data_IF_737226604887
#
_entry.id   IF_737226604887
#
_cell.length_a   1.000
_cell.length_b   1.000
_cell.length_c   1.000
_cell.angle_alpha   90.00
_cell.angle_beta   90.00
_cell.angle_gamma   90.00
#
_symmetry.space_group_name_H-M   'P 1'
#
loop_
_entity.id
_entity.type
_entity.pdbx_description
1 polymer ?
#
# COMPACT_ATOMS: atom_id res chain seq x y z
N UNK A 1 -26.04 15.41 52.30
CA UNK A 1 -25.64 14.03 52.15
C UNK A 1 -25.65 13.49 51.21
N UNK A 2 -26.69 13.93 49.70
CA UNK A 2 -26.73 13.72 48.66
C UNK A 2 -25.61 13.05 47.85
N UNK A 3 -24.71 14.18 47.95
CA UNK A 3 -23.44 14.24 46.93
C UNK A 3 -22.44 13.47 47.17
N UNK A 4 -22.13 12.87 48.74
CA UNK A 4 -20.83 12.07 49.24
C UNK A 4 -20.76 10.87 48.82
N UNK A 5 -22.40 10.10 48.36
CA UNK A 5 -22.77 9.08 48.10
C UNK A 5 -22.61 9.15 46.59
N UNK A 6 -22.93 9.53 46.21
CA UNK A 6 -22.84 10.06 44.43
C UNK A 6 -21.42 10.01 44.05
N UNK A 7 -20.46 10.66 44.81
CA UNK A 7 -19.12 11.07 44.72
C UNK A 7 -18.54 9.84 45.14
N UNK A 8 -18.94 8.67 46.43
CA UNK A 8 -17.96 7.55 46.02
C UNK A 8 -18.79 6.74 45.13
N UNK A 9 -19.97 6.46 44.35
CA UNK A 9 -20.13 5.71 43.45
C UNK A 9 -19.84 5.69 42.29
N UNK A 10 -19.31 7.32 42.19
CA UNK A 10 -18.42 7.34 40.36
C UNK A 10 -16.64 7.22 40.71
N UNK A 11 -16.49 7.32 42.09
CA UNK A 11 -15.26 7.01 42.13
C UNK A 11 -15.03 5.17 42.10
N UNK A 12 -16.11 4.39 42.94
CA UNK A 12 -16.07 3.54 42.89
C UNK A 12 -16.05 2.48 41.06
N UNK A 13 -17.35 2.93 40.36
CA UNK A 13 -17.32 3.22 39.18
C UNK A 13 -15.98 3.53 38.33
N UNK A 14 -15.46 4.76 38.40
CA UNK A 14 -13.86 4.90 37.48
C UNK A 14 -13.01 3.87 38.14
N UNK A 15 -12.64 3.78 39.15
CA UNK A 15 -12.01 2.55 39.76
C UNK A 15 -11.71 1.47 39.27
N UNK A 16 -12.91 0.91 38.78
CA UNK A 16 -13.68 -0.34 38.31
C UNK A 16 -13.44 -0.22 36.64
N UNK A 17 -13.97 0.17 36.39
CA UNK A 17 -13.57 0.75 34.68
C UNK A 17 -11.95 0.54 34.07
N UNK A 18 -11.35 1.29 35.06
CA UNK A 18 -9.71 1.20 35.23
C UNK A 18 -9.02 -0.36 35.30
N UNK A 19 -9.88 -0.98 35.70
CA UNK A 19 -9.69 -2.27 35.98
C UNK A 19 -10.23 -3.61 34.90
N UNK A 20 -11.12 -2.70 34.13
CA UNK A 20 -11.32 -3.69 32.67
C UNK A 20 -10.00 -4.45 31.64
N UNK A 21 -10.37 -5.39 31.37
CA UNK A 21 -9.07 -6.12 30.38
C UNK A 21 -9.35 -5.54 29.21
N UNK A 22 -8.36 -6.28 28.33
CA UNK A 22 -8.10 -5.06 27.10
C UNK A 22 -8.93 -5.49 25.82
N UNK A 23 -10.09 -6.48 26.22
CA UNK A 23 -11.08 -6.91 25.15
C UNK A 23 -12.37 -6.14 25.67
N UNK A 24 -12.70 -5.05 26.42
CA UNK A 24 -13.59 -4.20 26.66
C UNK A 24 -12.86 -2.81 26.67
N UNK A 25 -12.25 -2.51 25.89
CA UNK A 25 -11.34 -1.42 25.68
C UNK A 25 -12.32 0.00 25.21
N UNK A 26 -13.53 -0.18 24.90
CA UNK A 26 -14.57 0.75 24.36
C UNK A 26 -15.74 1.16 25.13
N UNK A 27 -16.18 0.16 26.50
CA UNK A 27 -16.85 0.13 27.68
C UNK A 27 -15.73 0.72 28.93
N UNK A 28 -14.74 0.46 28.85
CA UNK A 28 -13.24 1.16 29.76
C UNK A 28 -13.26 2.74 29.33
N UNK A 29 -13.44 2.69 28.20
CA UNK A 29 -12.79 4.19 27.93
C UNK A 29 -14.43 5.07 28.08
N UNK A 30 -15.49 4.73 27.76
CA UNK A 30 -16.92 5.33 27.89
C UNK A 30 -17.11 5.51 29.39
N UNK A 31 -16.67 4.27 29.90
CA UNK A 31 -17.25 4.34 30.95
C UNK A 31 -16.52 5.47 32.17
N UNK A 32 -14.95 5.02 31.80
CA UNK A 32 -13.93 6.37 32.22
C UNK A 32 -14.68 7.55 32.50
N UNK A 33 -14.70 8.39 31.11
CA UNK A 33 -15.14 9.52 30.66
C UNK A 33 -16.32 9.86 31.26
N UNK A 34 -17.49 9.37 31.64
CA UNK A 34 -18.54 9.33 31.68
C UNK A 34 -18.66 9.55 33.56
N UNK A 35 -17.36 8.39 34.20
CA UNK A 35 -17.58 8.75 35.69
C UNK A 35 -16.35 10.22 36.06
N UNK A 36 -15.61 10.61 35.24
CA UNK A 36 -15.41 11.51 35.18
C UNK A 36 -15.97 13.19 35.34
N UNK A 37 -16.72 12.84 34.12
CA UNK A 37 -17.86 13.61 33.60
C UNK A 37 -18.61 14.33 34.70
N UNK A 38 -19.31 12.96 35.17
CA UNK A 38 -20.37 12.87 36.40
C UNK A 38 -19.17 13.85 37.84
N UNK A 39 -18.52 13.05 38.25
CA UNK A 39 -17.46 13.75 39.00
C UNK A 39 -17.40 14.99 38.97
N UNK A 40 -16.93 15.40 37.64
CA UNK A 40 -16.85 16.84 37.25
C UNK A 40 -18.26 18.01 37.57
N UNK A 41 -19.36 16.99 37.31
CA UNK A 41 -20.46 18.18 37.89
C UNK A 41 -20.70 18.04 39.25
N UNK A 42 -20.30 16.58 40.22
CA UNK A 42 -21.02 16.76 41.41
C UNK A 42 -20.06 18.20 42.51
N UNK A 43 -18.40 18.29 41.49
CA UNK A 43 -17.44 18.83 41.84
C UNK A 43 -17.81 20.65 42.44
N UNK A 44 -18.19 20.95 40.68
CA UNK A 44 -19.22 21.68 40.45
C UNK A 44 -19.85 22.38 41.16
N UNK A 45 -20.92 21.54 41.64
CA UNK A 45 -22.37 21.53 42.60
C UNK A 45 -21.65 21.56 43.79
N UNK A 46 -21.03 20.99 44.01
CA UNK A 46 -20.32 21.79 45.77
C UNK A 46 -19.41 22.86 45.56
N UNK A 47 -19.47 23.41 44.36
CA UNK A 47 -18.16 25.23 44.30
C UNK A 47 -17.10 24.77 44.56
N UNK A 48 -16.59 23.58 44.21
CA UNK A 48 -15.09 23.52 44.08
C UNK A 48 -14.66 23.12 41.98
N UNK A 49 -15.09 24.20 41.95
CA UNK A 49 -14.49 25.20 40.40
C UNK A 49 -13.66 24.61 39.70
N UNK A 50 -11.98 24.79 40.65
CA UNK A 50 -10.94 23.91 40.40
C UNK A 50 -10.96 22.35 40.28
N UNK A 51 -11.16 21.62 41.18
CA UNK A 51 -11.25 20.25 40.64
C UNK A 51 -12.53 19.61 39.70
N UNK A 52 -13.65 20.43 39.59
CA UNK A 52 -14.13 20.16 38.50
C UNK A 52 -13.47 20.19 37.14
N UNK A 53 -12.81 21.72 37.28
CA UNK A 53 -11.83 21.87 36.02
C UNK A 53 -10.56 20.71 35.71
N UNK A 54 -10.32 20.55 36.68
CA UNK A 54 -9.05 19.20 36.18
C UNK A 54 -9.78 17.90 36.16
N UNK A 55 -10.89 17.72 36.54
CA UNK A 55 -11.64 16.87 36.46
C UNK A 55 -11.99 16.67 34.59
N UNK A 56 -12.19 17.80 34.19
CA UNK A 56 -12.91 17.84 32.61
C UNK A 56 -11.19 18.02 32.21
N UNK A 57 -10.00 18.33 32.44
CA UNK A 57 -9.62 18.39 31.73
C UNK A 57 -8.71 17.00 31.24
N UNK A 58 -8.66 15.94 32.03
CA UNK A 58 -8.84 15.02 32.07
C UNK A 58 -9.53 14.31 31.11
N UNK A 59 -10.84 14.17 30.77
CA UNK A 59 -11.91 14.12 30.00
C UNK A 59 -11.56 14.51 28.53
N UNK A 60 -11.08 15.89 28.62
CA UNK A 60 -10.85 16.31 27.27
C UNK A 60 -9.27 16.02 26.55
N UNK A 61 -8.62 15.50 27.24
CA UNK A 61 -7.47 15.07 27.19
C UNK A 61 -7.13 13.64 26.05
N UNK A 62 -8.57 12.82 27.01
CA UNK A 62 -8.97 11.70 26.84
C UNK A 62 -9.56 11.43 25.37
N UNK A 63 -10.54 12.27 25.11
CA UNK A 63 -11.53 12.59 24.51
C UNK A 63 -10.67 12.78 23.00
N UNK A 64 -9.12 14.12 23.00
CA UNK A 64 -8.62 14.64 22.12
C UNK A 64 -7.79 13.07 21.27
N UNK A 65 -7.35 12.59 22.49
CA UNK A 65 -6.47 10.82 22.09
C UNK A 65 -7.45 10.42 21.35
N UNK A 66 -8.26 10.27 21.71
CA UNK A 66 -9.44 9.10 21.10
C UNK A 66 -9.74 9.69 19.48
N UNK A 67 -9.81 11.12 19.14
CA UNK A 67 -10.24 11.61 18.11
C UNK A 67 -11.50 12.07 17.42
N UNK A 68 -12.74 11.49 18.70
CA UNK A 68 -13.93 11.88 17.90
C UNK A 68 -14.12 13.12 18.15
N UNK A 69 -14.50 13.66 17.28
CA UNK A 69 -14.70 15.31 17.39
C UNK A 69 -15.81 15.74 17.67
N UNK A 70 -17.05 14.91 18.03
CA UNK A 70 -18.21 15.46 18.97
C UNK A 70 -18.02 15.20 20.53
N UNK A 71 -17.32 14.63 20.80
CA UNK A 71 -16.84 14.40 22.54
C UNK A 71 -15.90 15.99 22.47
N UNK A 72 -15.12 16.38 21.66
CA UNK A 72 -14.40 17.51 22.09
C UNK A 72 -15.70 18.70 22.27
N UNK A 73 -16.30 18.87 21.52
CA UNK A 73 -17.55 19.52 20.94
C UNK A 73 -18.14 19.83 22.69
N UNK A 74 -18.60 18.59 22.90
CA UNK A 74 -19.64 18.23 24.71
C UNK A 74 -18.54 18.62 25.22
N UNK A 75 -17.66 18.27 25.55
CA UNK A 75 -16.37 18.77 26.90
C UNK A 75 -16.11 20.31 26.63
N UNK A 76 -16.40 21.23 25.04
CA UNK A 76 -16.63 22.73 25.38
C UNK A 76 -17.59 22.53 25.90
N UNK A 77 -18.42 22.37 25.89
CA UNK A 77 -20.02 22.96 26.44
C UNK A 77 -19.63 22.49 27.76
N UNK A 78 -19.56 21.69 28.38
CA UNK A 78 -19.12 21.18 29.62
C UNK A 78 -18.45 22.54 30.54
N UNK A 79 -17.28 22.79 30.29
CA UNK A 79 -16.76 24.00 30.66
C UNK A 79 -17.31 25.37 30.38
N UNK A 80 -18.25 25.40 29.99
CA UNK A 80 -18.73 26.66 29.38
C UNK A 80 -19.90 26.88 30.78
N UNK A 81 -20.68 25.69 30.60
CA UNK A 81 -21.15 25.76 32.00
C UNK A 81 -20.70 25.56 33.49
N UNK A 82 -19.74 24.82 33.32
CA UNK A 82 -18.71 25.51 34.77
C UNK A 82 -18.59 26.98 35.03
N UNK A 83 -18.11 27.24 33.96
CA UNK A 83 -17.67 28.90 34.36
C UNK A 83 -18.70 30.04 33.80
N UNK A 84 -19.72 29.04 33.35
CA UNK A 84 -21.20 30.16 33.97
C UNK A 84 -21.18 30.18 35.36
N UNK A 85 -21.60 28.97 35.76
CA UNK A 85 -22.15 28.73 37.69
C UNK A 85 -20.65 29.47 38.32
N UNK A 86 -19.81 29.22 37.71
CA UNK A 86 -18.25 29.75 38.68
C UNK A 86 -18.51 31.44 38.45
N UNK A 87 -19.41 32.24 37.31
CA UNK A 87 -19.09 33.67 37.02
C UNK A 87 -18.18 34.16 36.71
N UNK A 88 -17.30 33.30 35.85
CA UNK A 88 -15.44 33.35 35.16
C UNK A 88 -15.81 33.80 33.94
N UNK A 89 -16.03 35.27 33.59
CA UNK A 89 -16.39 35.82 32.17
C UNK A 89 -15.25 35.21 31.13
N UNK A 90 -14.06 35.72 31.66
CA UNK A 90 -12.87 35.20 30.79
C UNK A 90 -13.05 33.69 30.24
N UNK A 91 -13.15 32.66 31.31
CA UNK A 91 -13.03 31.37 30.65
C UNK A 91 -14.16 31.32 30.05
N UNK A 92 -15.56 31.47 30.12
CA UNK A 92 -16.62 31.35 29.40
C UNK A 92 -16.45 31.96 27.85
N UNK A 93 -15.85 33.15 27.59
CA UNK A 93 -15.64 33.43 26.78
C UNK A 93 -14.69 32.88 25.71
N UNK A 94 -13.44 32.42 26.66
CA UNK A 94 -12.77 31.34 25.47
C UNK A 94 -13.02 30.16 25.51
N UNK A 95 -13.66 29.38 25.99
CA UNK A 95 -14.56 28.64 25.58
C UNK A 95 -15.61 28.29 24.72
N UNK A 96 -16.46 28.87 24.99
CA UNK A 96 -17.50 29.21 23.53
C UNK A 96 -16.73 30.09 22.20
N UNK A 97 -16.10 30.53 22.10
CA UNK A 97 -15.48 31.05 21.22
C UNK A 97 -14.63 29.41 20.93
N UNK A 98 -13.79 28.48 21.31
CA UNK A 98 -13.40 27.13 20.67
C UNK A 98 -14.13 26.63 20.54
N UNK A 99 -15.90 26.79 21.12
CA UNK A 99 -16.98 25.68 20.84
C UNK A 99 -17.46 26.27 19.25
N UNK A 100 -17.28 27.68 19.22
CA UNK A 100 -17.97 28.53 18.23
C UNK A 100 -16.95 27.75 16.78
N UNK A 101 -15.45 28.13 16.84
CA UNK A 101 -14.85 28.16 15.94
C UNK A 101 -14.48 26.32 15.55
N UNK A 102 -14.80 25.66 16.66
CA UNK A 102 -14.83 23.91 15.91
C UNK A 102 -16.17 24.01 15.50
N UNK A 103 -17.51 24.44 15.54
CA UNK A 103 -18.77 24.22 14.81
C UNK A 103 -18.42 24.90 13.51
N UNK A 104 -17.89 26.09 13.61
CA UNK A 104 -17.61 26.63 11.88
C UNK A 104 -16.71 25.67 10.86
N UNK A 105 -15.49 25.14 11.49
CA UNK A 105 -14.84 23.94 10.92
C UNK A 105 -15.33 22.93 10.39
N UNK A 106 -16.51 22.00 11.42
CA UNK A 106 -16.99 21.13 10.63
C UNK A 106 -18.65 22.00 9.66
N UNK A 107 -19.26 22.32 9.80
CA UNK A 107 -19.47 23.34 8.68
C UNK A 107 -19.02 23.27 7.64
N UNK A 108 -17.40 23.75 7.57
CA UNK A 108 -16.82 24.65 6.35
C UNK A 108 -16.31 22.98 5.49
N UNK A 109 -16.11 22.10 6.13
CA UNK A 109 -16.04 20.70 5.78
C UNK A 109 -16.97 19.93 5.17
N UNK A 110 -18.10 20.30 5.40
CA UNK A 110 -19.51 19.50 4.74
C UNK A 110 -20.11 18.86 5.60
N UNK A 111 -19.87 18.67 6.98
CA UNK A 111 -20.63 18.03 8.45
C UNK A 111 -22.16 18.35 8.29
N UNK A 112 -23.28 17.36 8.59
CA UNK A 112 -24.26 17.53 8.39
C UNK A 112 -24.89 16.82 9.62
N UNK A 113 -24.00 16.71 10.64
CA UNK A 113 -24.14 15.65 12.16
C UNK A 113 -24.90 16.84 12.96
N UNK A 114 -26.24 16.20 13.57
CA UNK A 114 -27.34 16.83 14.24
C UNK A 114 -26.74 17.19 15.14
N UNK A 115 -25.60 16.06 15.80
CA UNK A 115 -25.09 16.52 17.45
C UNK A 115 -23.72 17.51 17.02
N UNK A 116 -23.74 17.89 16.01
CA UNK A 116 -22.22 19.40 15.91
C UNK A 116 -23.53 20.54 16.36
N UNK A 117 -25.36 20.76 15.48
CA UNK A 117 -25.71 21.74 15.84
C UNK A 117 -26.05 21.84 17.37
N UNK A 118 -26.41 20.62 17.90
CA UNK A 118 -27.09 20.13 19.54
C UNK A 118 -25.87 20.92 20.46
N UNK A 119 -25.06 20.60 20.15
CA UNK A 119 -23.92 20.91 21.21
C UNK A 119 -23.72 22.74 21.09
N UNK A 120 -23.45 23.07 19.84
CA UNK A 120 -23.28 24.58 19.42
C UNK A 120 -24.92 25.53 19.76
N UNK A 121 -25.64 24.85 19.84
CA UNK A 121 -26.42 25.50 20.07
C UNK A 121 -26.76 25.40 21.68
N UNK A 122 -26.73 24.44 22.59
CA UNK A 122 -26.42 24.44 24.01
C UNK A 122 -25.52 25.51 24.65
N UNK A 123 -24.30 25.46 23.84
CA UNK A 123 -23.68 27.05 23.82
C UNK A 123 -24.07 27.73 23.70
N UNK A 124 -24.51 28.06 22.89
CA UNK A 124 -25.37 29.83 22.75
C UNK A 124 -26.35 29.53 23.56
N UNK A 125 -27.02 28.62 24.34
CA UNK A 125 -27.53 29.26 25.32
C UNK A 125 -27.42 29.60 26.59
N UNK A 126 -26.29 29.01 27.00
CA UNK A 126 -25.35 28.81 27.85
C UNK A 126 -24.91 30.37 27.98
N UNK A 127 -24.49 30.60 26.92
CA UNK A 127 -23.58 32.10 26.70
C UNK A 127 -24.90 33.60 26.76
N UNK A 128 -26.28 32.92 25.70
CA UNK A 128 -27.22 33.64 26.33
C UNK A 128 -27.46 34.04 27.59
N UNK A 129 -27.56 33.00 28.57
CA UNK A 129 -27.69 32.99 30.18
C UNK A 129 -26.76 34.28 30.87
N UNK A 130 -25.85 33.85 30.45
CA UNK A 130 -24.72 35.22 30.67
C UNK A 130 -24.99 36.15 30.32
N UNK A 131 -25.57 36.52 29.30
CA UNK A 131 -25.69 37.43 28.80
C UNK A 131 -26.98 38.56 29.77
N UNK A 132 -27.52 37.35 29.81
CA UNK A 132 -28.95 37.70 30.52
C UNK A 132 -28.79 38.11 32.04
N UNK A 133 -27.66 37.05 32.53
CA UNK A 133 -27.17 37.48 33.56
C UNK A 133 -26.32 39.02 33.84
N UNK A 134 -25.92 39.74 33.00
CA UNK A 134 -25.19 40.84 32.72
C UNK A 134 -26.38 41.97 31.96
N UNK A 135 -27.62 41.73 32.20
CA UNK A 135 -28.97 42.53 31.52
C UNK A 135 -28.98 43.08 30.28
N UNK A 136 -28.20 42.23 29.28
CA UNK A 136 -28.14 42.45 27.86
C UNK A 136 -29.16 41.63 27.09
N UNK A 137 -30.05 41.53 27.20
CA UNK A 137 -31.49 40.83 27.13
C UNK A 137 -31.80 40.74 25.52
N UNK A 138 -31.19 41.73 25.00
CA UNK A 138 -31.05 42.16 23.00
C UNK A 138 -30.24 40.99 22.75
N UNK A 139 -29.13 41.10 23.48
CA UNK A 139 -27.73 40.36 22.88
C UNK A 139 -28.00 38.66 23.33
N UNK A 140 -28.49 38.50 24.27
CA UNK A 140 -29.24 37.25 24.79
C UNK A 140 -29.91 36.85 24.00
N UNK A 141 -31.25 37.38 23.71
CA UNK A 141 -32.10 36.75 22.13
C UNK A 141 -31.60 36.50 21.18
N UNK A 142 -30.51 37.22 20.45
CA UNK A 142 -29.88 36.90 19.19
C UNK A 142 -29.30 35.34 19.41
N UNK A 143 -28.71 35.28 20.58
CA UNK A 143 -28.00 33.89 20.91
C UNK A 143 -28.85 32.71 21.21
N UNK A 144 -30.29 33.30 21.64
CA UNK A 144 -30.75 31.56 21.85
C UNK A 144 -31.68 31.88 20.12
N UNK A 145 -31.76 32.76 19.56
CA UNK A 145 -32.55 32.44 18.31
C UNK A 145 -31.21 31.90 17.25
N UNK A 146 -30.50 32.19 17.35
CA UNK A 146 -29.14 31.16 16.76
C UNK A 146 -29.62 29.75 17.08
N UNK A 147 -29.44 29.49 18.43
CA UNK A 147 -29.29 27.98 19.55
C UNK A 147 -31.15 27.75 18.24
N UNK A 148 -31.92 28.29 18.58
CA UNK A 148 -33.36 27.94 17.77
C UNK A 148 -32.95 27.32 16.57
N UNK A 149 -32.25 28.00 15.42
CA UNK A 149 -32.14 27.76 13.85
C UNK A 149 -31.35 26.54 13.55
N UNK A 150 -30.46 26.22 14.97
CA UNK A 150 -29.73 25.01 14.67
C UNK A 150 -30.33 23.80 15.47
N UNK A 151 -31.27 24.19 15.86
CA UNK A 151 -32.17 22.97 16.63
C UNK A 151 -33.80 22.59 15.52
N UNK A 152 -33.40 23.32 14.41
CA UNK A 152 -34.94 22.82 13.05
C UNK A 152 -34.89 21.91 13.11
N UNK A 153 -33.77 20.63 12.86
CA UNK A 153 -34.39 19.19 12.73
C UNK A 153 -33.93 18.49 13.64
N UNK A 154 -34.18 19.12 15.07
CA UNK A 154 -33.74 18.77 16.36
C UNK A 154 -35.15 18.58 17.09
N UNK A 155 -36.73 18.42 16.43
CA UNK A 155 -38.08 18.62 16.96
C UNK A 155 -38.20 18.60 18.96
N UNK A 156 -37.52 18.18 19.57
CA UNK A 156 -37.14 17.49 20.72
C UNK A 156 -36.68 18.61 21.65
N UNK A 157 -35.83 19.22 20.84
CA UNK A 157 -35.30 20.52 21.66
C UNK A 157 -36.00 22.25 21.43
N UNK A 158 -36.97 22.16 20.67
CA UNK A 158 -36.88 23.05 20.37
C UNK A 158 -37.97 23.75 21.43
N UNK A 159 -38.96 22.89 22.50
CA UNK A 159 -39.89 23.25 23.50
C UNK A 159 -38.66 24.39 24.08
N UNK A 160 -37.60 23.49 24.76
CA UNK A 160 -36.67 23.62 25.88
C UNK A 160 -36.57 25.70 25.22
N UNK A 161 -35.94 25.75 23.90
CA UNK A 161 -35.04 27.21 23.34
C UNK A 161 -36.52 27.94 23.46
N UNK A 162 -37.59 27.62 22.94
CA UNK A 162 -38.64 28.35 22.64
C UNK A 162 -38.77 29.08 24.05
N UNK A 163 -38.75 28.40 25.32
CA UNK A 163 -39.13 28.54 26.55
C UNK A 163 -38.15 29.85 27.06
N UNK A 164 -37.14 29.77 26.92
CA UNK A 164 -36.20 30.73 27.50
C UNK A 164 -36.21 31.86 26.34
N UNK A 165 -36.39 31.90 25.16
CA UNK A 165 -36.64 32.97 24.07
C UNK A 165 -38.18 33.82 24.66
N UNK A 166 -39.01 32.81 25.37
CA UNK A 166 -40.38 34.15 25.70
C UNK A 166 -40.05 34.12 27.14
N UNK A 167 -39.19 33.50 27.62
CA UNK A 167 -38.46 34.62 29.33
C UNK A 167 -38.13 35.96 28.49
N UNK A 168 -37.13 35.90 27.69
CA UNK A 168 -36.39 37.14 27.22
C UNK A 168 -36.95 38.26 26.80
N UNK A 169 -38.03 38.03 25.93
CA UNK A 169 -39.32 38.45 25.46
C UNK A 169 -39.99 38.96 26.25
N UNK A 170 -40.48 38.36 27.22
CA UNK A 170 -41.92 38.64 28.74
C UNK A 170 -40.54 39.79 29.09
N UNK A 171 -39.29 39.83 29.80
CA UNK A 171 -38.30 40.45 30.35
C UNK A 171 -37.76 41.85 29.42
N UNK A 172 -38.07 41.62 27.93
CA UNK A 172 -38.19 43.10 27.08
C UNK A 172 -39.40 43.53 27.13
N UNK A 173 -40.21 42.97 27.60
CA UNK A 173 -41.71 43.67 27.32
C UNK A 173 -42.75 43.31 26.38
N UNK A 174 -41.81 42.77 25.64
CA UNK A 174 -42.39 42.16 24.19
C UNK A 174 -43.87 40.73 24.49
N UNK A 175 -44.67 41.37 25.47
CA UNK A 175 -45.52 40.24 25.98
C UNK A 175 -46.41 39.35 25.03
N UNK A 176 -46.56 39.86 23.55
CA UNK A 176 -47.18 39.17 22.56
C UNK A 176 -46.32 38.02 21.83
N UNK A 177 -45.34 38.41 21.74
CA UNK A 177 -44.33 37.48 21.08
C UNK A 177 -43.96 36.64 21.84
N UNK A 178 -43.59 36.82 23.75
CA UNK A 178 -43.22 35.92 24.72
C UNK A 178 -44.82 34.55 24.79
N UNK A 179 -45.97 35.05 25.05
CA UNK A 179 -47.46 34.13 24.64
C UNK A 179 -47.48 33.44 23.39
N UNK A 180 -47.18 34.30 21.92
CA UNK A 180 -47.21 33.69 20.78
C UNK A 180 -46.62 32.33 21.17
N UNK A 181 -45.11 32.47 21.68
CA UNK A 181 -44.20 31.33 21.04
C UNK A 181 -44.62 30.16 22.61
N UNK A 182 -45.13 30.46 23.83
CA UNK A 182 -45.36 29.66 24.67
C UNK A 182 -46.71 28.81 24.16
N UNK A 183 -47.72 29.20 23.42
CA UNK A 183 -48.82 28.64 22.65
C UNK A 183 -48.30 27.96 21.94
N UNK A 184 -47.06 28.35 20.76
CA UNK A 184 -46.22 27.23 19.85
C UNK A 184 -46.25 26.30 20.78
N UNK A 185 -45.25 26.32 21.45
CA UNK A 185 -44.40 24.77 22.79
C UNK A 185 -45.96 24.13 23.32
N UNK A 186 -47.34 24.39 24.06
CA UNK A 186 -47.62 23.95 24.63
C UNK A 186 -48.81 22.97 23.38
N UNK A 187 -48.88 23.47 22.13
CA UNK A 187 -49.55 22.76 21.36
C UNK A 187 -48.55 21.77 20.26
N UNK A 188 -47.17 21.86 20.46
CA UNK A 188 -46.44 20.81 20.07
C UNK A 188 -46.39 19.28 20.60
N UNK A 189 -46.39 18.25 19.86
CA UNK A 189 -46.12 17.02 20.42
C UNK A 189 -45.09 16.31 21.20
N UNK A 190 -43.79 17.30 21.11
CA UNK A 190 -42.36 17.31 21.64
C UNK A 190 -42.47 17.64 22.80
N UNK A 191 -43.12 18.57 23.43
CA UNK A 191 -43.10 18.84 25.01
C UNK A 191 -43.59 18.14 26.32
N UNK A 192 -42.29 18.10 27.05
CA UNK A 192 -42.40 17.39 28.12
C UNK A 192 -43.14 17.38 29.02
N UNK A 193 -43.96 17.05 29.93
CA UNK A 193 -44.64 17.84 31.26
C UNK A 193 -44.25 18.56 32.05
N UNK A 194 -42.84 18.40 32.16
CA UNK A 194 -41.84 19.73 33.17
C UNK A 194 -41.33 21.00 32.33
N UNK A 195 -42.05 20.66 30.68
CA UNK A 195 -41.13 21.98 30.16
C UNK A 195 -43.06 22.39 30.04
N UNK A 196 -44.11 22.00 29.93
CA UNK A 196 -45.72 22.52 30.16
C UNK A 196 -45.71 22.84 31.41
N UNK A 197 -45.34 22.76 32.34
CA UNK A 197 -45.71 23.25 33.57
C UNK A 197 -44.55 24.30 33.45
N UNK A 198 -43.55 24.74 32.92
CA UNK A 198 -43.07 25.54 33.02
C UNK A 198 -43.49 26.89 32.34
N UNK A 199 -44.08 26.50 31.33
CA UNK A 199 -44.76 27.60 30.15
C UNK A 199 -45.79 28.04 30.90
N UNK A 200 -46.74 26.52 31.19
CA UNK A 200 -47.62 26.85 31.84
C UNK A 200 -47.35 28.58 33.42
N UNK A 201 -46.12 28.36 33.86
CA UNK A 201 -46.38 29.04 34.91
C UNK A 201 -45.88 30.47 34.52
N UNK A 202 -45.15 30.77 33.30
CA UNK A 202 -44.93 31.79 32.65
C UNK A 202 -46.37 32.02 31.79
N UNK A 203 -46.78 31.86 31.50
CA UNK A 203 -48.35 32.07 30.95
C UNK A 203 -49.35 32.96 32.44
N UNK A 204 -49.28 31.83 33.39
CA UNK A 204 -49.67 32.74 34.88
C UNK A 204 -49.19 34.00 35.22
N UNK A 205 -48.05 34.16 35.33
CA UNK A 205 -47.21 35.44 34.98
C UNK A 205 -48.08 36.30 34.00
N UNK A 206 -48.25 35.99 32.70
CA UNK A 206 -48.46 36.64 32.17
C UNK A 206 -50.28 37.59 32.11
N UNK A 207 -51.00 36.78 32.52
CA UNK A 207 -52.17 36.47 32.88
C UNK A 207 -52.64 37.21 34.15
N UNK A 208 -51.72 37.36 35.31
CA UNK A 208 -51.83 38.23 36.19
C UNK A 208 -51.38 39.59 35.66
N UNK A 209 -50.27 39.53 35.12
CA UNK A 209 -50.14 41.26 34.54
C UNK A 209 -50.92 41.33 33.75
N UNK A 210 -51.82 41.22 32.87
CA UNK A 210 -52.99 41.35 31.56
C UNK A 210 -54.34 41.28 32.34
N UNK A 211 -54.52 41.22 33.83
CA UNK A 211 -55.63 41.19 34.54
C UNK A 211 -56.43 40.06 33.81
N UNK A 212 -56.38 38.94 33.18
CA UNK A 212 -56.97 38.23 32.29
C UNK A 212 -57.21 37.18 32.89
N UNK A 213 -58.55 36.94 34.05
CA UNK A 213 -59.38 36.52 35.36
C UNK A 213 -59.27 34.87 34.77
N UNK A 214 -60.06 34.99 33.63
CA UNK A 214 -60.48 33.67 32.79
C UNK A 214 -59.50 32.92 32.52
N UNK A 215 -58.58 33.40 31.63
CA UNK A 215 -57.22 32.64 31.14
C UNK A 215 -56.49 32.25 32.68
N UNK A 216 -56.48 33.15 33.75
CA UNK A 216 -55.61 32.25 35.00
C UNK A 216 -55.85 31.33 35.36
N UNK A 217 -57.12 31.42 35.83
CA UNK A 217 -58.16 30.08 36.29
C UNK A 217 -57.86 28.90 35.59
N UNK A 218 -58.18 28.98 33.96
CA UNK A 218 -57.57 27.57 33.19
C UNK A 218 -56.14 27.20 32.95
N UNK A 219 -55.06 28.12 33.39
CA UNK A 219 -53.69 27.95 33.66
C UNK A 219 -53.53 27.05 34.64
N UNK A 220 -53.92 27.85 36.11
CA UNK A 220 -53.71 27.46 37.47
C UNK A 220 -54.67 25.59 37.69
N UNK A 221 -55.63 25.21 37.10
CA UNK A 221 -55.95 24.05 37.18
C UNK A 221 -54.99 23.00 35.91
N UNK A 222 -54.43 23.57 35.46
CA UNK A 222 -53.22 22.76 34.54
C UNK A 222 -52.64 22.22 34.98
N UNK A 223 -51.98 24.04 35.86
CA UNK A 223 -50.42 23.37 36.69
C UNK A 223 -50.62 22.51 37.83
N UNK A 224 -51.89 22.30 38.73
CA UNK A 224 -52.66 21.83 39.55
C UNK A 224 -52.34 20.10 39.42
N UNK A 225 -53.04 20.03 37.69
CA UNK A 225 -53.22 18.65 37.16
C UNK A 225 -51.66 17.94 36.86
N UNK A 226 -50.79 18.67 36.38
CA UNK A 226 -49.42 18.44 36.28
C UNK A 226 -48.72 18.20 37.35
N UNK A 227 -48.98 18.91 38.35
CA UNK A 227 -47.88 18.80 39.79
C UNK A 227 -48.18 16.98 40.17
N UNK A 228 -49.40 16.81 39.91
CA UNK A 228 -49.91 15.64 40.60
C UNK A 228 -49.19 14.42 40.03
N UNK A 229 -48.80 14.21 39.34
CA UNK A 229 -48.43 12.98 38.13
C UNK A 229 -46.85 13.10 38.41
N UNK A 230 -46.10 11.57 38.69
CA UNK A 230 -45.29 11.07 38.80
C UNK A 230 -43.77 11.86 38.08
N UNK A 231 -42.98 12.36 38.34
CA UNK A 231 -41.78 12.74 38.00
C UNK A 231 -41.07 11.98 37.07
N UNK A 232 -41.15 10.87 37.52
CA UNK A 232 -39.77 10.01 36.69
C UNK A 232 -39.41 9.16 35.30
N UNK A 233 -40.83 9.28 34.56
CA UNK A 233 -41.14 8.65 33.76
C UNK A 233 -40.38 10.15 32.38
N UNK A 234 -40.26 11.05 32.78
CA UNK A 234 -39.84 12.23 31.87
C UNK A 234 -38.22 12.38 31.64
N UNK A 235 -37.14 12.21 32.39
CA UNK A 235 -35.96 12.16 32.55
C UNK A 235 -35.16 11.01 31.48
N UNK A 236 -36.29 9.89 31.80
CA UNK A 236 -35.49 8.72 30.99
C UNK A 236 -35.94 9.01 29.37
N UNK A 237 -36.85 9.92 29.29
CA UNK A 237 -37.74 10.37 27.79
C UNK A 237 -36.46 11.33 26.76
N UNK A 238 -36.12 12.53 28.03
CA UNK A 238 -34.88 13.07 27.01
C UNK A 238 -33.29 12.49 27.08
N UNK A 239 -33.14 11.92 28.16
CA UNK A 239 -32.14 10.70 27.66
C UNK A 239 -31.90 10.30 26.73
N UNK A 240 -32.74 9.35 26.45
CA UNK A 240 -33.11 8.51 25.39
C UNK A 240 -33.00 9.44 24.14
N UNK A 241 -33.34 10.38 23.77
CA UNK A 241 -33.73 10.67 23.02
C UNK A 241 -31.89 11.46 22.52
N UNK A 242 -31.24 11.80 23.50
CA UNK A 242 -29.99 12.38 23.15
C UNK A 242 -29.57 10.92 23.15
N UNK A 243 -29.05 10.05 23.23
CA UNK A 243 -28.29 8.50 23.71
C UNK A 243 -28.50 8.33 21.72
N UNK A 244 -29.69 8.04 21.81
CA UNK A 244 -30.29 7.83 20.11
C UNK A 244 -29.44 8.58 19.24
N UNK A 245 -29.39 10.19 19.46
CA UNK A 245 -28.47 11.17 18.25
C UNK A 245 -26.93 10.68 18.39
N UNK A 246 -26.77 10.54 19.63
CA UNK A 246 -25.12 10.37 19.44
C UNK A 246 -25.01 8.62 19.07
N UNK A 247 -25.67 7.89 18.83
CA UNK A 247 -25.45 6.75 18.48
C UNK A 247 -25.17 6.62 17.13
N UNK A 248 -26.75 7.47 16.56
CA UNK A 248 -26.67 7.60 15.19
C UNK A 248 -25.31 8.39 14.59
N UNK A 249 -24.88 9.46 15.17
CA UNK A 249 -23.60 10.08 14.85
C UNK A 249 -21.97 9.07 14.64
N UNK A 250 -22.10 8.31 16.07
CA UNK A 250 -21.03 7.02 16.21
C UNK A 250 -21.63 6.44 14.84
N UNK A 251 -22.34 6.22 14.48
CA UNK A 251 -22.52 5.10 13.29
C UNK A 251 -22.37 5.91 11.79
N UNK A 252 -22.78 7.09 11.84
CA UNK A 252 -22.03 8.17 11.00
C UNK A 252 -20.92 8.35 10.52
N UNK A 253 -19.84 8.54 11.65
CA UNK A 253 -18.55 8.32 11.75
C UNK A 253 -18.13 6.79 11.26
N UNK A 254 -18.26 5.61 11.84
CA UNK A 254 -18.11 4.28 11.76
C UNK A 254 -18.29 4.23 9.83
N UNK A 255 -19.64 4.30 9.69
CA UNK A 255 -19.28 4.44 8.11
C UNK A 255 -18.68 5.48 7.15
N UNK A 256 -18.27 6.61 7.51
CA UNK A 256 -17.26 7.41 7.18
C UNK A 256 -16.09 6.95 7.06
N UNK A 257 -15.62 6.62 7.81
CA UNK A 257 -13.99 5.77 8.17
C UNK A 257 -14.39 4.37 7.52
N UNK A 258 -14.86 3.72 7.47
CA UNK A 258 -15.01 1.98 6.51
C UNK A 258 -14.80 2.81 4.84
N UNK A 259 -15.67 3.76 4.76
CA UNK A 259 -16.00 4.26 3.01
C UNK A 259 -14.30 4.81 2.94
N UNK A 260 -13.93 5.25 3.75
CA UNK A 260 -12.43 5.98 3.46
C UNK A 260 -11.18 4.60 3.01
N UNK A 261 -11.39 3.71 4.30
CA UNK A 261 -10.42 2.60 4.61
C UNK A 261 -10.99 1.93 3.10
N UNK A 262 -12.19 1.47 2.29
CA UNK A 262 -12.52 0.82 0.97
C UNK A 262 -11.57 1.54 0.16
N UNK A 263 -11.98 2.77 -0.02
CA UNK A 263 -11.60 3.81 -1.30
C UNK A 263 -10.16 3.33 -1.43
N UNK A 264 -9.50 4.02 -0.21
CA UNK A 264 -7.86 2.98 -0.18
C UNK A 264 -7.49 1.99 -0.59
N UNK A 265 -7.99 0.84 -0.44
CA UNK A 265 -8.07 -0.44 -0.81
C UNK A 265 -8.13 -0.58 -2.12
N UNK A 266 -9.22 0.13 -2.68
CA UNK A 266 -9.55 -0.30 -4.16
C UNK A 266 -8.28 0.67 -4.54
N UNK A 267 -7.64 1.83 -4.60
CA UNK A 267 -6.55 2.54 -4.96
C UNK A 267 -5.31 1.71 -5.27
N UNK A 268 -4.99 0.59 -4.14
CA UNK A 268 -4.42 0.25 -4.07
C UNK A 268 -4.44 -1.21 -4.67
N UNK A 269 -5.43 -1.94 -5.31
CA UNK A 269 -5.62 -2.80 -6.12
C UNK A 269 -5.00 -2.20 -7.51
N UNK A 270 -5.57 -0.74 -8.57
CA UNK A 270 -5.56 -0.55 -9.13
C UNK A 270 -4.06 -0.06 -9.53
N UNK A 271 -3.11 0.17 -8.33
CA UNK A 271 -2.05 0.78 -8.85
C UNK A 271 -1.36 -0.93 -8.86
N UNK A 272 -1.46 -1.43 -8.09
CA UNK A 272 -1.10 -3.19 -8.29
C UNK A 272 -1.29 -3.80 -9.43
N UNK A 273 -2.42 -3.42 -10.29
CA UNK A 273 -3.04 -3.90 -11.85
C UNK A 273 -1.66 -3.32 -12.77
N UNK A 274 -1.72 -1.67 -12.56
CA UNK A 274 -0.91 -1.46 -13.05
C UNK A 274 0.53 -1.90 -13.37
N UNK A 275 1.18 -2.27 -12.16
CA UNK A 275 2.62 -2.39 -12.04
C UNK A 275 2.59 -4.18 -12.52
N UNK A 276 1.11 -4.73 -12.11
CA UNK A 276 1.60 -6.25 -12.92
C UNK A 276 1.38 -5.83 -14.68
N UNK A 277 0.79 -4.97 -15.30
CA UNK A 277 0.61 -4.87 -16.19
C UNK A 277 1.44 -4.52 -17.37
N UNK A 278 2.27 -3.33 -16.79
CA UNK A 278 3.42 -3.14 -17.14
C UNK A 278 5.10 -4.29 -16.90
N UNK A 279 4.66 -4.75 -16.06
CA UNK A 279 5.54 -6.23 -15.65
C UNK A 279 5.60 -7.32 -16.95
N UNK A 280 4.22 -7.46 -17.17
CA UNK A 280 3.94 -8.14 -18.38
C UNK A 280 4.28 -7.64 -19.60
N UNK A 281 4.62 -6.53 -20.13
CA UNK A 281 4.66 -5.77 -21.58
C UNK A 281 6.21 -6.19 -21.46
N UNK A 282 6.87 -5.69 -19.81
CA UNK A 282 8.39 -5.90 -20.18
C UNK A 282 8.94 -7.35 -20.25
N UNK A 283 8.06 -8.11 -19.78
CA UNK A 283 8.26 -10.12 -20.11
C UNK A 283 8.59 -10.37 -21.62
N UNK A 284 7.13 -9.86 -21.87
CA UNK A 284 7.06 -9.91 -23.75
C UNK A 284 8.06 -9.26 -24.54
N UNK A 285 8.18 -8.22 -24.14
CA UNK A 285 9.66 -7.18 -24.99
C UNK A 285 10.43 -8.07 -24.97
N UNK A 286 11.40 -8.73 -23.90
CA UNK A 286 12.55 -9.20 -22.92
C UNK A 286 12.40 -10.58 -24.40
N UNK A 287 11.06 -11.60 -24.04
CA UNK A 287 11.07 -12.89 -24.82
C UNK A 287 11.02 -12.48 -26.23
N UNK A 288 10.75 -11.56 -26.87
CA UNK A 288 10.88 -11.22 -28.30
C UNK A 288 12.27 -10.79 -28.63
N UNK A 289 12.99 -10.12 -27.82
CA UNK A 289 14.14 -9.90 -28.06
C UNK A 289 15.19 -11.01 -27.93
N UNK A 290 15.05 -11.72 -27.09
CA UNK A 290 15.68 -13.09 -26.87
C UNK A 290 15.48 -14.29 -27.92
N UNK A 291 14.01 -13.89 -28.31
CA UNK A 291 13.63 -15.00 -29.38
C UNK A 291 14.67 -13.95 -31.11
N UNK A 292 14.69 -12.97 -31.03
CA UNK A 292 15.56 -12.55 -32.57
C UNK A 292 17.06 -12.66 -32.16
N UNK A 293 17.42 -12.69 -30.75
CA UNK A 293 18.86 -12.97 -30.62
C UNK A 293 19.71 -14.23 -31.01
N UNK A 294 18.67 -15.25 -30.41
CA UNK A 294 18.72 -16.48 -30.75
C UNK A 294 18.81 -17.20 -32.69
N UNK A 295 17.35 -16.37 -32.80
CA UNK A 295 17.91 -16.65 -34.44
C UNK A 295 18.83 -16.04 -35.26
N UNK A 296 19.50 -14.67 -35.13
CA UNK A 296 20.74 -14.09 -35.61
C UNK A 296 22.27 -15.20 -35.17
N UNK A 297 22.08 -15.72 -33.73
CA UNK A 297 23.15 -16.73 -33.43
C UNK A 297 22.83 -18.21 -34.20
N UNK A 298 21.82 -18.48 -34.46
CA UNK A 298 21.33 -19.88 -35.04
C UNK A 298 22.03 -19.81 -36.74
N UNK A 299 21.71 -18.54 -37.02
CA UNK A 299 22.22 -18.13 -38.45
C UNK A 299 23.57 -17.67 -38.73
N UNK A 300 24.30 -16.64 -38.16
CA UNK A 300 25.89 -16.90 -37.51
C UNK A 300 26.44 -18.05 -37.58
N UNK A 301 26.01 -19.19 -36.91
CA UNK A 301 26.09 -20.82 -36.26
C UNK A 301 26.40 -21.67 -37.93
N UNK A 302 25.16 -21.25 -38.26
CA UNK A 302 24.63 -22.08 -39.87
C UNK A 302 26.16 -21.64 -40.86
N UNK A 303 26.23 -20.32 -40.59
CA UNK A 303 27.16 -19.46 -41.69
C UNK A 303 28.28 -20.26 -41.01
N UNK A 304 28.84 -20.01 -40.39
CA UNK A 304 30.23 -20.85 -39.85
C UNK A 304 30.42 -22.48 -40.24
N UNK A 305 29.44 -22.84 -40.06
CA UNK A 305 29.41 -24.18 -40.26
C UNK A 305 29.20 -24.61 -41.44
N UNK A 306 28.69 -23.56 -42.75
CA UNK A 306 29.08 -23.72 -44.45
C UNK A 306 30.16 -23.37 -44.51
N UNK A 307 30.69 -22.37 -43.89
CA UNK A 307 32.48 -22.15 -44.40
C UNK A 307 33.23 -23.21 -43.89
N UNK A 308 33.13 -23.67 -42.50
CA UNK A 308 33.98 -24.75 -42.47
C UNK A 308 34.24 -26.03 -43.46
N UNK A 309 32.85 -26.40 -43.65
CA UNK A 309 32.43 -27.45 -44.41
C UNK A 309 33.09 -27.02 -45.96
N UNK A 310 33.26 -25.90 -46.32
CA UNK A 310 33.94 -25.75 -47.57
C UNK A 310 35.51 -25.69 -46.95
N UNK A 311 35.97 -25.33 -46.27
CA UNK A 311 37.38 -25.73 -46.03
C UNK A 311 37.44 -27.24 -45.56
N UNK A 312 37.05 -27.91 -45.54
CA UNK A 312 37.15 -29.62 -45.30
C UNK A 312 37.29 -30.01 -46.82
N UNK A 313 36.41 -29.56 -47.70
CA UNK A 313 35.91 -29.83 -48.80
C UNK A 313 37.58 -29.42 -49.28
N UNK A 314 37.54 -28.30 -49.36
CA UNK A 314 39.21 -27.23 -49.82
C UNK A 314 40.14 -28.75 -49.68
N UNK A 315 40.16 -29.22 -48.55
CA UNK A 315 41.31 -29.98 -47.65
C UNK A 315 41.60 -31.28 -48.15
N UNK A 316 40.41 -31.86 -48.36
CA UNK A 316 40.49 -33.37 -48.74
C UNK A 316 40.51 -33.07 -50.84
N UNK A 317 40.48 -32.40 -50.76
CA UNK A 317 40.72 -32.02 -52.73
C UNK A 317 42.12 -31.84 -52.63
N UNK A 318 42.65 -31.41 -51.62
CA UNK A 318 44.15 -30.80 -52.01
C UNK A 318 45.12 -32.34 -51.78
N UNK A 319 44.48 -33.37 -50.74
CA UNK A 319 45.23 -34.51 -50.52
C UNK A 319 45.25 -35.48 -51.43
N UNK A 320 43.77 -35.87 -51.96
CA UNK A 320 43.43 -36.71 -53.59
C UNK A 320 44.20 -36.04 -54.35
N UNK A 321 44.72 -34.83 -54.64
CA UNK A 321 45.81 -34.36 -55.70
C UNK A 321 46.93 -34.64 -55.11
N UNK A 322 47.33 -34.89 -53.83
CA UNK A 322 48.63 -35.46 -53.76
C UNK A 322 48.91 -36.59 -54.25
N UNK A 323 47.89 -37.53 -53.18
CA UNK A 323 47.59 -39.14 -53.91
C UNK A 323 48.16 -39.31 -54.89
N UNK A 324 47.15 -38.88 -55.70
CA UNK A 324 47.03 -39.08 -56.87
C UNK A 324 48.51 -39.10 -57.81
N UNK A 325 49.39 -37.55 -57.61
CA UNK A 325 50.61 -37.33 -58.09
C UNK A 325 51.45 -38.57 -57.72
N UNK A 326 51.49 -38.98 -56.45
CA UNK A 326 52.49 -39.90 -55.80
C UNK A 326 51.84 -40.89 -55.97
N UNK A 327 50.72 -41.52 -56.43
CA UNK A 327 50.45 -42.69 -57.41
C UNK A 327 51.41 -42.93 -58.69
N UNK A 328 50.98 -41.62 -59.49
CA UNK A 328 52.04 -41.27 -60.70
C UNK A 328 53.54 -41.94 -61.08
N UNK A 329 54.24 -40.89 -59.41
CA UNK A 329 55.33 -41.41 -59.15
C UNK A 329 56.23 -42.58 -59.11
N UNK A 330 54.94 -43.52 -58.11
CA UNK A 330 55.62 -44.87 -57.79
C UNK A 330 55.61 -45.69 -59.28
N UNK A 331 54.31 -45.67 -60.46
CA UNK A 331 54.21 -45.82 -61.59
C UNK A 331 55.62 -46.06 -62.00
N UNK A 332 55.90 -44.50 -62.42
CA UNK A 332 56.99 -44.29 -63.08
C UNK A 332 58.56 -44.87 -62.06
N UNK A 333 58.65 -44.96 -60.64
CA UNK A 333 59.71 -45.77 -60.40
C UNK A 333 59.93 -47.04 -60.74
N UNK A 334 58.46 -47.80 -60.53
CA UNK A 334 58.14 -49.18 -61.23
C UNK A 334 59.18 -49.36 -62.75
N UNK A 335 58.60 -48.62 -63.37
CA UNK A 335 59.04 -48.63 -65.11
C UNK A 335 60.62 -48.55 -64.76
N UNK A 336 60.91 -47.26 -64.20
CA UNK A 336 63.16 -47.34 -64.22
C UNK A 336 63.56 -48.45 -63.88
N UNK A 337 62.74 -49.25 -63.14
CA UNK A 337 63.54 -50.71 -62.15
C UNK A 337 63.56 -51.67 -63.45
N UNK A 338 62.54 -51.91 -64.29
CA UNK A 338 62.51 -52.67 -65.06
C UNK A 338 63.38 -52.91 -66.37
N UNK A 339 63.64 -51.62 -66.87
CA UNK A 339 64.68 -51.66 -68.06
C UNK A 339 66.23 -50.99 -67.69
N UNK A 340 67.49 -51.20 -68.81
CA UNK A 340 68.21 -50.35 -68.32
C UNK A 340 67.94 -49.21 -70.25
N UNK A 341 67.38 -48.15 -70.05
CA UNK A 341 67.00 -47.42 -70.87
C UNK A 341 67.29 -45.72 -70.46
N UNK A 342 67.72 -44.66 -71.53
CA UNK A 342 67.92 -43.40 -71.72
C UNK A 342 68.17 -42.75 -70.32
N UNK A 343 68.52 -41.68 -70.60
CA UNK A 343 68.67 -40.59 -69.39
C UNK A 343 67.82 -39.51 -69.46
N UNK A 344 67.29 -39.70 -70.92
CA UNK A 344 66.55 -38.11 -71.60
C UNK A 344 65.19 -38.20 -71.25
N UNK A 345 64.83 -39.41 -71.48
CA UNK A 345 62.80 -39.28 -71.10
C UNK A 345 62.36 -39.25 -69.53
N UNK A 346 63.48 -39.73 -68.95
CA UNK A 346 63.77 -39.20 -67.37
C UNK A 346 63.80 -37.48 -67.03
N UNK A 347 64.60 -37.49 -67.52
CA UNK A 347 64.61 -35.98 -67.06
C UNK A 347 63.34 -34.67 -67.51
N UNK A 348 62.87 -34.87 -68.58
CA UNK A 348 61.65 -34.24 -68.67
C UNK A 348 60.74 -34.74 -67.70
N UNK A 349 60.55 -35.97 -67.42
CA UNK A 349 59.32 -36.37 -66.16
C UNK A 349 60.29 -35.83 -64.90
N UNK A 350 61.18 -35.78 -64.43
CA UNK A 350 61.39 -35.32 -63.47
C UNK A 350 61.32 -34.09 -63.38
N UNK A 351 61.01 -33.06 -64.37
CA UNK A 351 61.44 -31.50 -64.24
C UNK A 351 59.16 -31.27 -63.75
N UNK A 352 58.69 -31.29 -64.04
CA UNK A 352 57.44 -31.84 -63.70
C UNK A 352 56.51 -32.49 -62.54
N UNK A 353 57.95 -33.03 -61.56
CA UNK A 353 57.63 -33.19 -60.49
C UNK A 353 58.55 -32.26 -59.23
N UNK A 354 59.31 -32.11 -59.73
CA UNK A 354 60.21 -31.21 -58.56
C UNK A 354 59.30 -29.84 -58.23
N UNK A 355 57.82 -29.85 -57.27
CA UNK A 355 57.45 -28.72 -56.52
C UNK A 355 56.91 -30.05 -55.25
N UNK A 356 57.55 -30.24 -54.82
CA UNK A 356 56.80 -31.36 -53.52
C UNK A 356 57.28 -30.41 -52.61
N UNK A 357 57.73 -29.97 -52.25
CA UNK A 357 58.02 -29.03 -50.93
C UNK A 357 56.36 -28.15 -50.97
N UNK A 358 55.95 -27.24 -52.12
CA UNK A 358 55.43 -26.65 -52.09
C UNK A 358 53.66 -27.36 -51.72
N UNK A 359 53.52 -28.22 -52.32
CA UNK A 359 52.04 -29.11 -52.14
C UNK A 359 51.58 -29.62 -50.57
N UNK A 360 53.22 -29.81 -49.87
CA UNK A 360 53.13 -30.29 -48.37
C UNK A 360 52.56 -28.96 -47.64
N UNK A 361 53.51 -28.01 -48.41
CA UNK A 361 53.18 -26.64 -47.23
C UNK A 361 51.96 -25.50 -47.41
N UNK A 362 51.28 -26.22 -48.66
CA UNK A 362 49.66 -25.83 -48.88
C UNK A 362 48.93 -26.75 -48.05
N UNK A 363 48.95 -28.09 -48.31
CA UNK A 363 48.19 -28.54 -47.11
C UNK A 363 48.42 -28.57 -45.69
N UNK A 364 49.82 -28.10 -45.31
CA UNK A 364 50.08 -28.02 -43.30
C UNK A 364 49.29 -26.55 -43.35
N UNK A 365 49.06 -25.70 -44.35
CA UNK A 365 48.39 -24.46 -44.57
C UNK A 365 46.75 -24.41 -44.21
N UNK A 366 46.53 -25.49 -44.91
CA UNK A 366 44.66 -25.87 -45.60
C UNK A 366 44.63 -26.77 -44.16
N UNK A 367 44.98 -27.65 -43.78
CA UNK A 367 45.22 -28.50 -42.41
C UNK A 367 44.48 -27.65 -41.14
N UNK A 368 45.83 -26.81 -40.65
CA UNK A 368 45.61 -25.87 -39.70
C UNK A 368 44.41 -24.70 -39.88
N UNK A 369 44.18 -24.87 -41.10
CA UNK A 369 42.82 -23.96 -40.85
C UNK A 369 41.25 -24.63 -40.75
N UNK A 370 40.91 -25.86 -41.08
CA UNK A 370 40.06 -26.83 -40.93
C UNK A 370 40.15 -27.49 -39.12
N UNK A 371 41.40 -27.44 -38.97
CA UNK A 371 41.94 -28.41 -37.65
C UNK A 371 42.45 -27.40 -36.80
N UNK A 372 42.29 -25.94 -35.94
CA UNK A 372 43.16 -24.65 -35.86
C UNK A 372 43.45 -25.82 -34.27
N UNK A 373 44.63 -25.46 -33.97
CA UNK A 373 45.40 -25.46 -32.93
C UNK A 373 45.80 -27.24 -32.39
N UNK A 374 45.09 -28.04 -33.68
CA UNK A 374 45.99 -29.58 -33.67
C UNK A 374 47.19 -29.49 -33.43
N UNK A 375 48.04 -28.84 -34.12
CA UNK A 375 49.57 -28.68 -34.16
C UNK A 375 49.98 -28.16 -32.77
N UNK A 376 49.42 -27.22 -32.13
CA UNK A 376 49.84 -26.94 -31.14
C UNK A 376 49.74 -27.54 -29.99
N UNK A 377 48.83 -28.62 -29.68
CA UNK A 377 47.64 -29.61 -28.71
C UNK A 377 48.99 -31.25 -29.34
N UNK A 378 48.87 -31.05 -30.64
CA UNK A 378 50.20 -32.49 -30.53
C UNK A 378 51.95 -32.02 -30.43
N UNK A 379 52.04 -30.82 -30.11
CA UNK A 379 53.40 -30.60 -30.12
C UNK A 379 53.97 -30.23 -28.64
N UNK A 380 52.59 -29.80 -27.72
CA UNK A 380 52.96 -29.62 -26.47
C UNK A 380 53.22 -31.61 -26.08
N UNK A 381 52.47 -32.76 -26.36
CA UNK A 381 52.78 -33.95 -25.83
C UNK A 381 54.14 -34.87 -26.43
N UNK A 382 54.52 -34.11 -27.66
CA UNK A 382 56.11 -34.62 -27.88
C UNK A 382 56.55 -33.70 -28.90
N UNK A 383 57.92 -33.42 -29.07
CA UNK A 383 58.36 -33.06 -29.88
C UNK A 383 58.79 -34.03 -31.51
N UNK A 384 57.71 -33.53 -32.14
CA UNK A 384 57.43 -34.07 -33.63
C UNK A 384 58.21 -33.68 -34.37
N UNK A 385 58.90 -34.32 -35.46
CA UNK A 385 58.76 -34.16 -37.02
C UNK A 385 58.03 -33.54 -37.66
N UNK A 386 58.45 -32.74 -38.93
CA UNK A 386 57.10 -32.52 -40.02
C UNK A 386 56.95 -33.91 -40.31
N UNK A 387 57.40 -34.97 -40.44
CA UNK A 387 57.04 -36.60 -40.70
C UNK A 387 55.82 -36.81 -40.10
N UNK A 388 56.35 -36.70 -38.83
CA UNK A 388 55.34 -37.14 -37.50
C UNK A 388 54.05 -36.45 -37.43
N UNK A 389 54.02 -35.09 -37.62
CA UNK A 389 52.83 -34.54 -37.55
C UNK A 389 51.93 -34.59 -38.88
N UNK A 390 52.84 -34.71 -40.24
CA UNK A 390 52.05 -35.08 -41.10
C UNK A 390 51.12 -36.70 -41.19
N UNK A 391 52.23 -37.45 -40.30
CA UNK A 391 51.16 -39.04 -40.51
C UNK A 391 50.16 -38.81 -39.60
N UNK A 392 50.03 -37.93 -38.42
CA UNK A 392 49.20 -37.70 -37.42
C UNK A 392 47.89 -36.67 -37.94
N UNK A 393 48.39 -35.87 -39.01
CA UNK A 393 47.13 -35.26 -39.94
C UNK A 393 46.78 -35.94 -40.63
N UNK A 394 46.94 -36.92 -41.31
CA UNK A 394 46.34 -37.88 -41.92
C UNK A 394 45.46 -38.97 -41.52
N UNK A 395 45.75 -39.16 -39.94
CA UNK A 395 45.34 -39.56 -39.11
C UNK A 395 44.30 -39.64 -38.47
N UNK A 396 44.33 -37.70 -38.08
CA UNK A 396 43.20 -36.91 -37.56
C UNK A 396 42.08 -36.89 -38.78
N UNK A 397 42.83 -37.20 -40.09
CA UNK A 397 41.38 -36.80 -41.20
C UNK A 397 41.11 -37.86 -41.15
N UNK A 398 41.41 -39.09 -40.21
CA UNK A 398 40.62 -40.73 -40.52
C UNK A 398 41.11 -41.53 -41.87
N UNK A 399 42.09 -41.18 -41.95
CA UNK A 399 42.86 -42.00 -43.89
C UNK A 399 42.82 -43.31 -43.34
N UNK A 400 42.86 -44.79 -43.90
CA UNK A 400 44.01 -45.47 -43.04
C UNK A 400 44.91 -46.18 -43.50
N UNK A 401 45.62 -47.12 -43.13
CA UNK A 401 47.45 -47.58 -43.49
C UNK A 401 47.30 -46.98 -44.87
N UNK A 402 46.58 -47.77 -45.44
CA UNK A 402 46.54 -48.43 -47.05
C UNK A 402 46.55 -47.10 -47.57
N UNK A 403 45.44 -45.65 -47.71
CA UNK A 403 45.76 -44.65 -47.99
C UNK A 403 46.68 -43.53 -47.79
N UNK A 404 46.67 -43.67 -46.78
CA UNK A 404 48.40 -42.92 -46.05
C UNK A 404 49.56 -43.49 -46.49
N UNK A 405 49.66 -45.06 -47.14
CA UNK A 405 50.51 -45.11 -47.98
C UNK A 405 50.29 -44.88 -49.34
N UNK A 406 49.49 -44.63 -49.79
CA UNK A 406 49.47 -44.10 -50.98
C UNK A 406 49.91 -42.52 -51.60
N UNK A 407 49.04 -41.82 -50.34
CA UNK A 407 48.64 -40.16 -50.10
C UNK A 407 50.35 -39.74 -49.87
N UNK A 408 51.19 -40.35 -49.42
CA UNK A 408 52.66 -40.80 -48.46
C UNK A 408 53.78 -40.52 -50.04
N UNK A 409 52.94 -42.01 -50.85
CA UNK A 409 54.04 -42.24 -51.75
C UNK A 409 55.05 -43.41 -51.15
N UNK A 410 54.77 -43.88 -49.72
CA UNK A 410 55.55 -45.15 -49.61
C UNK A 410 54.59 -46.11 -49.34
N UNK A 411 55.71 -47.63 -48.71
CA UNK A 411 54.85 -48.34 -48.47
C UNK A 411 54.43 -48.84 -46.98
N UNK A 412 53.34 -49.80 -47.13
CA UNK A 412 52.60 -49.86 -46.17
C UNK A 412 53.34 -49.58 -44.69
N UNK A 413 54.35 -51.11 -44.77
CA UNK A 413 55.30 -51.30 -43.59
C UNK A 413 55.87 -49.69 -43.30
N UNK A 414 56.32 -48.86 -44.10
CA UNK A 414 57.22 -48.12 -43.46
C UNK A 414 55.44 -46.93 -43.11
N UNK A 415 54.52 -47.06 -43.57
CA UNK A 415 53.40 -46.44 -42.62
C UNK A 415 53.41 -47.22 -41.25
N UNK A 416 53.32 -48.63 -41.10
CA UNK A 416 53.05 -49.09 -40.11
C UNK A 416 54.54 -48.83 -38.70
N UNK A 417 55.59 -48.64 -39.22
CA UNK A 417 56.52 -48.33 -38.96
C UNK A 417 56.81 -47.29 -38.46
N UNK A 418 56.53 -46.29 -38.92
CA UNK A 418 55.93 -44.74 -38.79
C UNK A 418 55.07 -44.75 -37.45
N UNK A 419 53.89 -45.16 -37.70
CA UNK A 419 52.75 -45.30 -36.61
C UNK A 419 53.20 -46.06 -35.36
N UNK A 420 54.52 -46.82 -35.42
CA UNK A 420 54.94 -47.39 -34.19
C UNK A 420 55.53 -46.38 -33.22
N UNK A 421 56.32 -45.92 -33.79
CA UNK A 421 57.62 -44.60 -33.85
C UNK A 421 56.83 -43.72 -33.24
N UNK A 422 55.53 -42.87 -33.89
CA UNK A 422 54.58 -42.26 -33.39
C UNK A 422 54.34 -42.42 -31.85
N UNK A 423 53.27 -43.65 -31.59
CA UNK A 423 52.84 -44.00 -30.59
C UNK A 423 53.99 -44.09 -29.49
N UNK A 424 55.38 -44.41 -29.74
CA UNK A 424 56.17 -44.24 -28.78
C UNK A 424 57.01 -42.64 -28.20
N UNK A 425 57.05 -41.75 -29.48
CA UNK A 425 56.65 -40.59 -28.84
C UNK A 425 56.13 -39.99 -28.20
N UNK A 426 54.54 -40.55 -28.78
CA UNK A 426 53.40 -39.67 -27.58
C UNK A 426 53.09 -40.35 -26.74
N UNK A 427 54.44 -41.33 -25.46
CA UNK A 427 54.10 -42.25 -24.85
C UNK A 427 52.66 -42.80 -24.73
N UNK A 428 51.95 -43.49 -25.70
CA UNK A 428 51.30 -44.18 -25.35
C UNK A 428 50.84 -45.17 -24.75
N UNK A 429 50.25 -45.90 -23.52
CA UNK A 429 50.03 -46.57 -22.64
C UNK A 429 50.17 -47.84 -23.27
N UNK A 430 50.13 -49.25 -22.33
CA UNK A 430 50.09 -50.42 -23.07
C UNK A 430 48.36 -50.32 -23.44
N UNK A 431 47.91 -50.61 -24.48
CA UNK A 431 46.62 -50.53 -25.07
C UNK A 431 45.70 -49.49 -25.85
N UNK A 432 46.28 -48.41 -25.54
CA UNK A 432 45.76 -47.17 -25.84
C UNK A 432 46.09 -47.21 -27.34
N UNK A 433 45.06 -46.98 -28.53
CA UNK A 433 44.80 -47.02 -29.54
C UNK A 433 45.45 -45.60 -30.61
N UNK A 434 46.57 -45.64 -30.92
CA UNK A 434 46.79 -44.41 -31.52
C UNK A 434 45.54 -43.43 -32.38
N UNK A 435 45.03 -44.40 -32.98
CA UNK A 435 43.85 -43.44 -33.96
C UNK A 435 42.91 -42.81 -32.57
N UNK A 436 42.24 -43.41 -31.98
CA UNK A 436 41.21 -43.11 -30.77
C UNK A 436 42.04 -41.82 -30.10
N UNK A 437 43.65 -41.94 -30.01
CA UNK A 437 44.58 -40.71 -29.49
C UNK A 437 44.34 -39.29 -30.12
N UNK A 438 45.00 -39.44 -31.51
CA UNK A 438 44.91 -38.36 -32.01
C UNK A 438 43.73 -38.03 -32.62
N UNK A 439 42.17 -38.69 -32.91
CA UNK A 439 41.07 -37.95 -33.18
C UNK A 439 40.77 -37.87 -31.88
N UNK A 440 41.05 -37.83 -30.87
CA UNK A 440 40.71 -36.72 -29.29
C UNK A 440 41.10 -35.57 -29.25
N UNK A 441 42.42 -35.15 -29.94
CA UNK A 441 43.42 -33.60 -29.89
C UNK A 441 42.43 -32.86 -30.66
#
# INVERSE_FOLDING_TARGET
>A
MKYNDAEKFYNEALNNFKLFDTEYQEEKYYGINTSLVNLSLIKRDQGDINASRVLLDQVFERRKKNGIPQEIQATYQSYIELFLISENEEHLNEYFQKSKTFYEGMVSDGSKELVYNLYFASANRSYAEFLKSKGKLMESLNYLLVSRSLLNDIPNEIPKVNFEISNVYYSLGMIDKAKDLIIENLNTKQITQPQKLNNFKLLEKIYINENSIANLLNVKDSIIFLNEQPTYQFQEEEFSGLEKLILISEKQNDLRVSKIRNSRLTTIYIISFIILLLISVTLKFNFDLQKEKNKTLNFEKEKIKDELNLKQRELFSKINFISQRNEYLNRIKKQIRKESTSSSKIKSEISNITNSEKSYKDFDKMFSQVYPKFYKKLNISAKLSQTDIRLASYIKMNHSNNEIARISGISIRTVESQRYRLSKKLKLSNGEDLNSYILSI
#
